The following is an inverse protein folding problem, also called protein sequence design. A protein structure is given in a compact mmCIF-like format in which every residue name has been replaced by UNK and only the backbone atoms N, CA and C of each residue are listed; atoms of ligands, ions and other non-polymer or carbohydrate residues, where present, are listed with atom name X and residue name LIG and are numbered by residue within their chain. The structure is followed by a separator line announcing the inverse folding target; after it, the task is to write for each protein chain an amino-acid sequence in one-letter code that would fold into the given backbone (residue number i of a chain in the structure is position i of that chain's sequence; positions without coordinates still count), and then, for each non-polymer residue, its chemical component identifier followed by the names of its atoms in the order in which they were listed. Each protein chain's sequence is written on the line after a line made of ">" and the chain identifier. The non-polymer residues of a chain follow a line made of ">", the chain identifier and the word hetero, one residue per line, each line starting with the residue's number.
data_IF_147546169336
#
_entry.id   IF_147546169336
#
_cell.length_a   1.000
_cell.length_b   1.000
_cell.length_c   1.000
_cell.angle_alpha   90.00
_cell.angle_beta   90.00
_cell.angle_gamma   90.00
#
_symmetry.space_group_name_H-M   'P 1'
#
loop_
_entity.id
_entity.type
_entity.pdbx_description
1 polymer ?
#
# COMPACT_ATOMS: atom_id res chain seq x y z
N UNK A 1 -7.26 21.57 11.85
CA UNK A 1 -6.39 20.08 12.17
C UNK A 1 -7.79 18.97 12.53
N UNK A 2 -7.28 18.07 11.55
CA UNK A 2 -8.79 16.86 11.73
C UNK A 2 -9.22 16.71 13.33
N UNK A 3 -10.35 16.63 13.43
CA UNK A 3 -10.81 15.82 14.81
C UNK A 3 -11.04 14.53 15.45
N UNK A 4 -10.41 14.01 16.73
CA UNK A 4 -10.33 12.59 17.27
C UNK A 4 -11.39 12.16 16.05
N UNK A 5 -11.05 10.89 15.70
CA UNK A 5 -12.26 9.61 14.92
C UNK A 5 -12.22 10.59 13.54
N UNK A 6 -12.06 11.11 13.12
CA UNK A 6 -12.32 11.63 12.04
C UNK A 6 -12.50 11.18 10.72
N UNK A 7 -12.04 9.62 10.38
CA UNK A 7 -12.26 9.00 9.84
C UNK A 7 -13.81 8.21 9.52
N UNK A 8 -13.83 8.13 10.28
CA UNK A 8 -15.75 7.72 10.70
C UNK A 8 -16.43 8.85 10.25
N UNK A 9 -16.14 10.27 10.28
CA UNK A 9 -17.19 11.11 9.99
C UNK A 9 -17.42 11.14 8.35
N UNK A 10 -18.56 11.00 8.05
CA UNK A 10 -19.47 11.71 6.51
C UNK A 10 -18.73 12.75 6.41
N UNK A 11 -18.74 12.85 4.91
CA UNK A 11 -18.21 14.10 4.37
C UNK A 11 -19.25 15.04 4.50
N UNK A 12 -20.26 15.36 4.44
CA UNK A 12 -21.56 16.25 5.00
C UNK A 12 -21.35 16.95 6.12
N UNK A 13 -20.66 16.23 7.11
CA UNK A 13 -20.70 16.40 8.63
C UNK A 13 -19.11 17.14 8.90
N UNK A 14 -18.44 17.50 7.77
CA UNK A 14 -17.34 18.17 8.06
C UNK A 14 -17.59 19.53 7.77
N UNK A 15 -16.44 20.51 8.60
CA UNK A 15 -16.59 21.93 8.69
C UNK A 15 -16.18 22.37 7.16
N UNK A 16 -16.71 23.28 6.77
CA UNK A 16 -15.21 24.06 5.57
C UNK A 16 -14.02 24.23 5.77
N UNK A 17 -13.73 24.52 7.01
CA UNK A 17 -12.38 24.69 7.33
C UNK A 17 -11.28 23.07 7.17
N UNK A 18 -11.87 22.04 7.55
CA UNK A 18 -11.31 20.19 7.34
C UNK A 18 -11.67 20.21 6.16
N UNK A 19 -12.49 20.01 5.66
CA UNK A 19 -12.94 20.14 3.96
C UNK A 19 -11.55 20.82 3.19
N UNK A 20 -11.07 21.86 3.51
CA UNK A 20 -9.80 22.96 2.86
C UNK A 20 -8.65 22.37 3.15
N UNK A 21 -8.56 21.84 4.36
CA UNK A 21 -7.17 21.27 5.25
C UNK A 21 -7.13 19.88 4.57
N UNK A 22 -8.01 19.25 4.23
CA UNK A 22 -8.04 18.39 3.13
C UNK A 22 -7.66 17.97 1.79
N UNK A 23 -8.52 18.99 1.20
CA UNK A 23 -8.29 19.05 -0.07
C UNK A 23 -6.87 19.83 -0.29
N UNK A 24 -6.56 20.52 0.76
CA UNK A 24 -4.98 21.41 0.45
C UNK A 24 -4.39 20.06 0.86
N UNK A 25 -3.86 18.88 1.63
CA UNK A 25 -3.25 18.52 1.70
C UNK A 25 -3.23 16.94 0.72
N UNK A 26 -4.63 16.88 0.48
CA UNK A 26 -4.58 15.23 -0.52
C UNK A 26 -3.84 15.16 -1.66
N UNK A 27 -3.17 16.30 -2.14
CA UNK A 27 -2.23 16.24 -3.59
C UNK A 27 -1.05 15.89 -3.13
N UNK A 28 -0.63 15.78 -1.95
CA UNK A 28 0.82 15.00 -1.49
C UNK A 28 0.36 13.84 -0.98
N UNK A 29 1.13 12.79 -1.80
CA UNK A 29 1.67 11.50 -1.29
C UNK A 29 2.02 11.10 0.14
N UNK A 30 3.04 11.62 0.39
CA UNK A 30 3.75 11.81 1.61
C UNK A 30 2.97 12.18 2.97
N UNK A 31 1.99 12.94 2.74
CA UNK A 31 1.12 13.16 3.75
C UNK A 31 -0.12 12.50 3.51
N UNK A 32 -0.55 11.93 2.99
CA UNK A 32 -1.45 10.99 2.98
C UNK A 32 -0.80 9.64 3.70
N UNK A 33 -0.16 9.35 3.51
CA UNK A 33 0.94 7.94 4.12
C UNK A 33 1.16 8.45 5.35
N UNK A 34 1.24 9.58 6.03
CA UNK A 34 1.76 9.90 7.38
C UNK A 34 0.40 10.09 7.99
N UNK A 35 -0.61 10.45 7.25
CA UNK A 35 -2.04 10.19 7.99
C UNK A 35 -3.13 9.55 7.52
N UNK A 36 -3.25 8.92 6.89
CA UNK A 36 -4.72 8.36 6.51
C UNK A 36 -4.74 6.74 6.79
N UNK A 37 -3.33 6.09 6.72
CA UNK A 37 -3.37 4.78 6.91
C UNK A 37 -3.49 4.33 8.42
N UNK A 38 -4.16 3.31 8.82
CA UNK A 38 -4.21 3.00 10.19
C UNK A 38 -3.45 1.61 9.85
N UNK A 39 -2.64 1.21 11.43
CA UNK A 39 -2.09 0.04 11.53
C UNK A 39 -2.30 -0.58 12.82
N UNK A 40 -2.02 -1.80 12.91
CA UNK A 40 -2.04 -2.27 14.18
C UNK A 40 -0.48 -2.18 14.51
N UNK A 41 -0.60 -2.08 15.87
CA UNK A 41 0.76 -1.68 16.77
C UNK A 41 1.45 -3.66 17.20
N UNK A 42 2.28 -3.95 17.59
CA UNK A 42 2.76 -4.80 18.47
C UNK A 42 2.06 -4.98 19.86
N UNK A 43 1.68 -3.71 20.35
CA UNK A 43 0.46 -4.39 21.21
C UNK A 43 -0.80 -3.94 21.21
N UNK A 44 -1.05 -4.54 19.60
CA UNK A 44 -2.93 -4.64 19.50
C UNK A 44 -3.14 -3.27 19.21
N UNK A 45 -2.72 -1.99 19.26
CA UNK A 45 -3.47 -0.76 19.36
C UNK A 45 -3.49 -0.43 18.17
N UNK A 46 -4.63 -0.09 17.88
CA UNK A 46 -4.96 0.38 15.97
C UNK A 46 -5.02 2.30 16.21
N UNK A 47 -3.59 2.52 15.12
CA UNK A 47 -3.46 4.31 15.31
C UNK A 47 -2.95 4.34 13.80
N UNK A 48 -3.07 5.75 13.50
CA UNK A 48 -2.61 5.88 12.40
C UNK A 48 -0.87 5.82 11.97
N UNK A 49 -0.89 5.63 10.69
CA UNK A 49 0.79 5.31 10.47
C UNK A 49 1.37 6.58 10.44
N UNK A 50 2.41 6.15 11.20
CA UNK A 50 3.52 7.63 11.28
C UNK A 50 4.55 7.08 10.89
N UNK A 51 5.30 7.67 9.52
CA UNK A 51 6.77 7.43 9.18
C UNK A 51 7.56 7.86 10.04
N UNK A 52 8.33 6.73 10.17
CA UNK A 52 9.47 6.55 10.52
C UNK A 52 10.74 7.47 9.87
N UNK A 53 12.06 7.71 10.40
CA UNK A 53 12.92 8.08 9.30
C UNK A 53 13.67 7.49 8.30
N UNK A 54 13.33 5.80 8.70
CA UNK A 54 13.90 5.50 7.39
C UNK A 54 13.05 4.71 6.77
N UNK A 55 11.89 5.04 6.59
CA UNK A 55 10.75 5.25 5.21
C UNK A 55 10.75 5.87 5.06
N UNK A 56 11.00 7.72 5.77
CA UNK A 56 10.80 8.77 4.74
C UNK A 56 12.45 9.04 3.95
N UNK A 57 13.11 8.70 4.79
CA UNK A 57 14.37 8.10 3.77
C UNK A 57 14.62 7.57 2.35
N UNK A 58 13.71 6.41 2.09
CA UNK A 58 13.03 5.69 1.55
C UNK A 58 12.03 6.51 0.38
N UNK A 59 10.96 7.02 0.89
CA UNK A 59 10.20 7.61 0.12
C UNK A 59 11.07 9.28 -0.88
N UNK A 60 12.18 9.45 0.28
CA UNK A 60 12.27 10.90 -0.07
C UNK A 60 13.50 10.95 -0.84
N UNK A 61 14.50 10.43 -0.55
CA UNK A 61 16.05 10.52 -1.54
C UNK A 61 15.84 9.51 -2.53
N UNK A 62 15.51 8.50 -2.37
CA UNK A 62 15.57 6.94 -3.57
C UNK A 62 14.51 7.19 -4.27
N UNK A 63 14.55 8.73 -5.65
CA UNK A 63 13.33 8.35 -6.60
C UNK A 63 13.36 7.58 -7.85
N UNK A 64 14.11 6.47 -7.75
CA UNK A 64 14.16 5.61 -8.91
C UNK A 64 13.06 4.52 -8.85
N UNK A 65 11.82 4.13 -10.28
CA UNK A 65 11.14 3.14 -10.12
C UNK A 65 11.54 1.69 -9.97
N UNK A 66 12.43 1.63 -9.77
CA UNK A 66 13.39 0.45 -9.55
C UNK A 66 14.21 0.26 -8.33
N UNK A 67 13.75 -0.33 -7.19
CA UNK A 67 14.72 -0.41 -5.82
C UNK A 67 14.89 -1.41 -5.32
N UNK A 68 16.16 -1.67 -4.54
CA UNK A 68 16.71 -2.64 -3.94
C UNK A 68 16.33 -2.02 -2.73
N UNK A 69 16.25 -2.56 -1.14
CA UNK A 69 16.15 -1.91 -0.09
C UNK A 69 16.56 -3.19 0.59
N UNK A 70 18.30 -2.32 0.80
CA UNK A 70 18.82 -3.46 1.88
C UNK A 70 18.58 -3.32 3.81
N UNK A 71 18.35 -3.79 4.47
CA UNK A 71 17.30 -2.96 5.50
C UNK A 71 17.65 -4.19 7.07
N UNK A 72 17.90 -3.40 8.18
CA UNK A 72 17.63 -4.72 9.24
C UNK A 72 15.95 -5.22 9.71
N UNK A 73 16.06 -5.70 10.07
CA UNK A 73 14.55 -6.13 10.64
C UNK A 73 13.63 -5.51 11.24
N UNK A 74 12.55 -5.46 10.86
CA UNK A 74 11.13 -4.32 11.83
C UNK A 74 11.52 -2.82 11.57
N UNK A 75 11.61 -2.11 10.28
CA UNK A 75 11.76 -0.93 9.77
C UNK A 75 10.64 -0.49 9.48
N UNK A 76 9.47 -1.64 9.47
CA UNK A 76 7.89 -1.03 8.95
C UNK A 76 8.31 -1.09 6.90
N UNK A 77 9.25 -1.68 6.19
CA UNK A 77 9.50 -1.20 4.87
C UNK A 77 8.09 -1.78 4.22
N UNK A 78 8.27 -3.32 4.51
CA UNK A 78 6.66 -3.81 4.10
C UNK A 78 5.60 -3.38 4.41
N UNK A 79 4.99 -2.63 5.38
CA UNK A 79 4.17 -1.82 6.00
C UNK A 79 4.00 -0.64 4.65
N UNK A 80 5.34 0.06 4.57
CA UNK A 80 5.18 1.12 4.07
C UNK A 80 4.54 1.13 2.59
N UNK A 81 4.91 -0.12 1.84
CA UNK A 81 4.89 -0.14 0.72
C UNK A 81 3.87 -0.85 0.58
N UNK A 82 3.02 -1.27 1.43
CA UNK A 82 1.42 -2.28 1.06
C UNK A 82 0.76 -0.88 1.70
N UNK A 83 0.98 0.52 2.37
CA UNK A 83 0.25 1.60 2.30
C UNK A 83 0.31 1.88 0.90
N UNK A 84 1.73 2.29 0.48
CA UNK A 84 2.00 3.22 -0.83
C UNK A 84 1.52 2.53 -1.69
N UNK A 85 1.55 1.35 -1.99
CA UNK A 85 0.56 0.60 -3.04
C UNK A 85 -1.20 0.89 -2.88
N UNK A 86 -1.35 0.81 -1.90
CA UNK A 86 -3.24 0.39 -1.64
C UNK A 86 -3.42 2.75 -1.86
N UNK A 87 -2.38 3.40 -1.72
CA UNK A 87 -2.52 4.67 -1.82
C UNK A 87 -2.50 5.21 -3.38
N UNK A 88 -1.64 4.50 -4.16
CA UNK A 88 -1.77 4.53 -5.50
C UNK A 88 -2.79 4.13 -5.93
N UNK A 89 -3.81 2.63 -5.68
CA UNK A 89 -5.00 2.20 -6.37
C UNK A 89 -6.18 2.83 -5.85
N UNK A 90 -6.17 3.94 -4.95
CA UNK A 90 -7.14 4.58 -4.44
C UNK A 90 -7.35 5.97 -4.99
N UNK A 91 -5.89 6.42 -5.24
CA UNK A 91 -5.21 7.86 -5.70
C UNK A 91 -5.44 8.22 -7.13
N UNK A 92 -4.85 7.35 -7.90
CA UNK A 92 -4.44 6.92 -9.52
C UNK A 92 -5.48 5.93 -9.86
N UNK A 93 -6.04 6.53 -10.71
CA UNK A 93 -7.43 5.49 -11.48
C UNK A 93 -6.78 4.43 -12.11
N UNK A 94 -7.80 3.32 -12.33
CA UNK A 94 -6.95 1.75 -13.44
C UNK A 94 -5.11 1.54 -12.91
N UNK A 95 -4.68 1.59 -11.40
CA UNK A 95 -3.75 1.46 -11.12
C UNK A 95 -3.97 -0.42 -10.75
N UNK A 96 -3.22 -1.04 -11.02
CA UNK A 96 -2.95 -2.39 -10.81
C UNK A 96 -1.57 -2.50 -10.19
N UNK A 97 -1.90 -2.84 -8.42
CA UNK A 97 -0.61 -3.17 -7.59
C UNK A 97 -0.41 -4.24 -6.83
N UNK A 98 0.62 -5.10 -7.18
CA UNK A 98 1.06 -6.19 -6.95
C UNK A 98 2.14 -6.35 -4.97
N UNK A 99 1.42 -7.64 -4.80
CA UNK A 99 2.42 -7.17 -3.00
C UNK A 99 3.11 -9.32 -3.21
N UNK A 100 4.36 -9.54 -3.31
CA UNK A 100 4.74 -10.30 -3.20
C UNK A 100 5.59 -11.45 -2.17
N UNK A 101 4.99 -11.87 -1.15
CA UNK A 101 5.74 -12.01 0.42
C UNK A 101 6.16 -13.48 -0.20
N UNK A 102 7.10 -14.12 1.07
CA UNK A 102 7.98 -15.16 0.70
C UNK A 102 7.18 -16.21 1.26
N UNK A 103 6.13 -16.46 1.86
CA UNK A 103 5.05 -17.50 2.27
C UNK A 103 3.76 -16.85 1.86
N UNK A 104 2.41 -17.72 2.19
CA UNK A 104 1.29 -17.76 2.58
C UNK A 104 0.79 -17.03 3.55
N UNK A 105 1.21 -17.61 4.88
CA UNK A 105 0.74 -16.97 5.67
C UNK A 105 1.68 -15.62 6.03
N UNK A 106 2.47 -14.87 5.74
CA UNK A 106 3.27 -13.72 5.45
C UNK A 106 2.38 -12.85 4.65
N UNK A 107 1.87 -13.65 3.04
CA UNK A 107 0.82 -13.01 1.99
C UNK A 107 -0.67 -12.75 3.36
N UNK A 108 -1.13 -13.74 3.83
CA UNK A 108 -2.52 -13.53 4.83
C UNK A 108 -2.32 -12.57 5.60
N UNK A 109 -0.79 -12.03 6.37
CA UNK A 109 -0.58 -10.67 7.12
C UNK A 109 -0.46 -9.16 6.68
N UNK A 110 -0.09 -9.50 5.08
CA UNK A 110 -0.12 -8.55 4.64
C UNK A 110 -1.87 -7.97 3.96
N UNK A 111 -2.41 -8.98 3.71
CA UNK A 111 -3.95 -8.75 3.18
C UNK A 111 -4.45 -8.28 4.56
N UNK A 112 -4.69 -8.83 5.72
CA UNK A 112 -5.07 -8.50 6.92
C UNK A 112 -4.46 -7.14 7.32
N UNK A 113 -3.52 -6.38 6.55
CA UNK A 113 -3.33 -5.29 6.98
C UNK A 113 -4.26 -4.04 6.22
N UNK A 114 -3.36 -4.79 5.11
CA UNK A 114 -4.89 -4.39 3.60
C UNK A 114 -6.02 -3.74 4.00
N UNK A 115 -6.60 -4.95 4.04
CA UNK A 115 -8.47 -4.46 4.45
C UNK A 115 -8.43 -3.60 5.69
N UNK A 116 -7.65 -3.90 7.33
CA UNK A 116 -7.67 -3.36 8.20
C UNK A 116 -7.23 -1.43 7.55
N UNK A 117 -6.18 -1.55 6.86
CA UNK A 117 -6.25 0.36 6.13
C UNK A 117 -7.17 0.68 5.17
N UNK A 118 -7.87 -0.15 4.29
CA UNK A 118 -8.60 0.17 3.78
C UNK A 118 -10.62 0.59 4.83
N UNK A 119 -11.03 -0.53 5.52
CA UNK A 119 -11.85 -0.54 6.91
C UNK A 119 -11.73 0.81 7.30
N UNK A 120 -10.40 1.29 7.54
CA UNK A 120 -10.15 2.63 8.65
C UNK A 120 -10.17 3.80 7.79
N UNK A 121 -9.64 3.55 6.49
CA UNK A 121 -9.36 4.80 5.29
C UNK A 121 -10.89 5.81 5.84
N UNK A 122 -10.44 6.90 5.48
CA UNK A 122 -10.94 8.11 6.11
C UNK A 122 -12.77 8.08 4.96
N UNK A 123 -14.07 8.19 6.10
CA UNK A 123 -15.16 7.99 5.10
C UNK A 123 -15.46 9.03 4.63
N UNK A 124 -14.92 10.24 4.67
CA UNK A 124 -14.80 11.73 4.02
C UNK A 124 -14.76 11.17 2.50
N UNK A 125 -13.27 10.67 2.67
CA UNK A 125 -12.89 10.32 1.20
C UNK A 125 -12.94 9.84 0.33
N UNK A 126 -13.63 8.26 0.99
CA UNK A 126 -14.36 7.41 0.06
C UNK A 126 -15.20 8.10 -0.55
N UNK A 127 -16.28 9.29 0.11
CA UNK A 127 -17.26 9.75 -0.61
C UNK A 127 -16.88 11.09 -1.54
N UNK A 128 -16.18 11.72 -1.14
CA UNK A 128 -15.42 12.37 -1.78
C UNK A 128 -14.94 12.00 -3.78
N UNK A 129 -14.43 10.76 -3.56
CA UNK A 129 -14.04 10.29 -4.42
C UNK A 129 -14.89 9.07 -5.34
N UNK A 130 -16.44 8.91 -4.69
CA UNK A 130 -17.40 8.00 -4.64
C UNK A 130 -16.83 6.44 -5.04
N UNK A 131 -15.24 5.95 -3.84
CA UNK A 131 -14.91 4.63 -3.81
C UNK A 131 -15.48 3.74 -3.23
N UNK A 132 -15.54 2.67 -3.71
CA UNK A 132 -16.15 1.41 -3.24
C UNK A 132 -15.55 0.53 -3.66
N UNK A 133 -15.56 -0.70 -2.78
CA UNK A 133 -14.73 -2.11 -3.10
C UNK A 133 -15.87 -2.63 -4.17
N UNK A 134 -14.88 -3.26 -5.24
CA UNK A 134 -15.92 -3.80 -6.23
C UNK A 134 -15.20 -5.39 -6.24
N UNK A 135 -14.28 -6.03 -5.72
CA UNK A 135 -13.75 -6.90 -5.49
C UNK A 135 -12.98 -6.80 -3.35
N UNK A 136 -13.63 -7.95 -2.39
CA UNK A 136 -13.22 -7.77 -1.15
C UNK A 136 -13.20 -9.54 -1.36
N UNK A 137 -11.98 -9.72 -1.33
CA UNK A 137 -11.00 -10.93 -0.38
C UNK A 137 -9.86 -10.89 -0.33
N UNK A 138 -9.17 -12.60 0.26
CA UNK A 138 -8.55 -12.62 1.48
C UNK A 138 -6.95 -12.35 0.78
N UNK A 139 -6.83 -11.77 -0.59
CA UNK A 139 -6.07 -12.35 -1.10
C UNK A 139 -5.93 -10.88 -2.53
N UNK A 140 -7.42 -9.68 -2.30
CA UNK A 140 -7.34 -8.32 -3.55
C UNK A 140 -8.56 -7.74 -3.02
N UNK A 141 -8.17 -7.02 -3.05
CA UNK A 141 -8.64 -5.49 -3.01
C UNK A 141 -9.27 -5.14 -4.48
N UNK A 142 -10.53 -4.99 -4.73
CA UNK A 142 -10.51 -4.23 -6.05
C UNK A 142 -11.61 -2.79 -6.09
N UNK A 143 -11.49 -1.75 -6.79
CA UNK A 143 -11.80 -0.14 -6.56
C UNK A 143 -12.70 0.06 -7.59
N UNK A 144 -13.78 0.72 -7.46
CA UNK A 144 -14.56 1.58 -8.28
C UNK A 144 -14.05 2.36 -9.56
N UNK A 145 -12.92 2.78 -9.05
CA UNK A 145 -12.19 4.02 -10.18
C UNK A 145 -11.28 2.51 -11.10
N UNK A 146 -11.47 1.27 -11.30
CA UNK A 146 -10.66 0.95 -12.25
C UNK A 146 -9.49 -0.04 -11.27
N UNK A 147 -9.08 0.32 -9.86
CA UNK A 147 -7.85 -0.32 -9.74
C UNK A 147 -8.34 -1.69 -8.60
N UNK A 148 -7.01 -2.16 -9.08
CA UNK A 148 -6.50 -3.65 -7.66
C UNK A 148 -5.26 -3.61 -7.12
N UNK A 149 -6.08 -4.32 -5.65
CA UNK A 149 -4.57 -4.30 -4.78
C UNK A 149 -4.53 -5.63 -4.62
N UNK A 150 -3.27 -6.58 -5.24
CA UNK A 150 -3.46 -7.68 -5.17
C UNK A 150 -2.29 -8.42 -4.10
N UNK A 151 -2.26 -9.48 -4.19
CA UNK A 151 -1.05 -10.32 -3.17
C UNK A 151 -1.26 -11.62 -3.24
N UNK A 152 -0.43 -11.99 -3.80
CA UNK A 152 0.18 -13.05 -4.46
C UNK A 152 1.16 -13.22 -5.37
N UNK A 153 0.90 -14.56 -6.62
CA UNK A 153 1.92 -14.40 -7.56
C UNK A 153 1.14 -13.61 -8.97
N UNK A 154 1.81 -12.61 -9.44
CA UNK A 154 1.72 -11.84 -10.66
C UNK A 154 2.08 -12.77 -12.01
N UNK A 155 2.08 -13.89 -12.45
CA UNK A 155 2.67 -14.39 -13.80
C UNK A 155 1.27 -14.16 -15.16
N UNK A 156 1.31 -13.49 -15.87
CA UNK A 156 0.86 -12.67 -16.81
C UNK A 156 -0.39 -12.00 -16.23
N UNK A 157 -0.20 -11.21 -15.16
CA UNK A 157 -0.72 -9.65 -14.64
C UNK A 157 0.15 -8.68 -15.39
N UNK A 158 -0.94 -7.45 -15.79
CA UNK A 158 -0.51 -6.48 -15.75
C UNK A 158 -0.43 -5.20 -14.75
N UNK A 159 1.00 -4.79 -14.06
CA UNK A 159 1.29 -4.12 -12.76
C UNK A 159 2.01 -2.78 -12.97
N UNK A 160 1.58 -1.76 -12.70
CA UNK A 160 1.92 -0.35 -12.32
C UNK A 160 2.88 -0.35 -11.32
N UNK A 161 2.75 -0.86 -10.14
CA UNK A 161 3.64 -1.09 -9.13
C UNK A 161 3.40 -2.44 -8.33
N UNK A 162 4.85 -3.15 -8.30
CA UNK A 162 5.06 -4.37 -7.42
C UNK A 162 6.31 -4.02 -6.35
N UNK A 163 5.75 -4.74 -5.22
CA UNK A 163 6.32 -4.96 -3.84
C UNK A 163 6.76 -5.95 -3.87
N UNK A 164 8.33 -6.49 -3.60
CA UNK A 164 8.76 -7.96 -3.49
C UNK A 164 9.18 -8.08 -1.86
N UNK A 165 8.67 -8.49 -0.91
CA UNK A 165 9.45 -8.72 0.29
C UNK A 165 10.06 -9.44 0.77
N UNK A 166 11.27 -10.00 1.15
CA UNK A 166 12.15 -10.56 1.72
C UNK A 166 12.75 -10.88 0.37
N UNK A 167 13.01 -10.88 -0.45
CA UNK A 167 13.46 -11.23 -2.04
C UNK A 167 14.74 -12.54 -1.78
N UNK A 168 15.71 -11.69 -0.49
CA UNK A 168 16.35 -13.03 -0.35
C UNK A 168 16.18 -14.12 0.31
N UNK A 169 15.68 -14.37 1.51
CA UNK A 169 14.78 -15.05 1.90
C UNK A 169 14.03 -16.19 1.19
N UNK A 170 13.42 -15.67 0.25
CA UNK A 170 13.23 -16.42 -1.25
C UNK A 170 13.90 -17.40 -2.44
N UNK A 171 14.98 -16.60 -2.26
CA UNK A 171 15.58 -16.70 -3.49
C UNK A 171 16.79 -17.94 -2.28
N UNK A 172 16.86 -17.86 -1.01
CA UNK A 172 17.29 -18.94 -0.06
C UNK A 172 16.77 -20.45 -0.11
N UNK A 173 15.45 -20.05 0.47
CA UNK A 173 14.79 -21.25 0.98
C UNK A 173 13.78 -21.48 -0.24
N UNK A 174 13.44 -21.08 -1.36
CA UNK A 174 12.78 -21.20 -2.50
C UNK A 174 13.57 -20.65 -4.03
N UNK A 175 14.65 -21.04 -4.29
CA UNK A 175 15.25 -21.07 -5.65
C UNK A 175 14.11 -21.04 -6.80
N UNK A 176 13.57 -21.88 -6.79
CA UNK A 176 12.40 -21.65 -7.87
C UNK A 176 11.61 -21.18 -8.09
N UNK A 177 11.32 -20.53 -6.71
CA UNK A 177 10.08 -19.45 -6.84
C UNK A 177 11.22 -18.00 -7.18
N UNK A 178 12.33 -18.05 -6.82
CA UNK A 178 13.02 -16.90 -6.85
C UNK A 178 13.22 -16.59 -8.81
N UNK A 179 13.77 -17.66 -9.03
CA UNK A 179 13.70 -17.62 -10.96
C UNK A 179 12.43 -17.56 -11.10
N UNK A 180 11.38 -18.22 -11.00
CA UNK A 180 9.94 -17.40 -11.36
C UNK A 180 9.95 -16.21 -11.02
N UNK A 181 10.12 -15.20 -10.05
CA UNK A 181 9.83 -14.26 -9.73
C UNK A 181 10.45 -13.14 -10.85
N UNK A 182 11.46 -13.24 -11.09
CA UNK A 182 12.36 -13.03 -12.38
C UNK A 182 11.88 -13.28 -13.59
N UNK A 183 11.04 -14.38 -13.85
CA UNK A 183 10.24 -14.40 -15.08
C UNK A 183 8.82 -14.35 -15.31
N UNK A 184 8.42 -14.42 -14.26
CA UNK A 184 6.73 -13.58 -14.26
C UNK A 184 6.48 -12.22 -13.93
N UNK A 185 7.03 -12.49 -12.31
CA UNK A 185 6.31 -11.66 -11.90
C UNK A 185 7.00 -10.14 -12.28
N UNK A 186 8.20 -10.18 -12.55
CA UNK A 186 8.97 -8.61 -12.90
C UNK A 186 8.93 -8.02 -14.24
N UNK A 187 8.24 -9.42 -14.77
CA UNK A 187 7.82 -9.32 -16.72
C UNK A 187 6.80 -8.72 -16.93
N UNK A 188 5.77 -8.62 -15.05
CA UNK A 188 4.60 -7.95 -15.77
C UNK A 188 4.49 -6.32 -15.20
N UNK A 189 5.82 -6.26 -14.69
CA UNK A 189 5.35 -4.64 -14.76
C UNK A 189 6.42 -3.98 -16.20
N UNK A 190 5.78 -2.78 -16.56
CA UNK A 190 5.91 -2.06 -17.78
C UNK A 190 7.47 -1.43 -17.00
N UNK A 191 8.08 -1.11 -18.05
CA UNK A 191 9.64 -0.69 -18.16
C UNK A 191 9.50 0.55 -17.29
N UNK A 192 8.25 1.59 -17.18
CA UNK A 192 8.58 2.69 -16.48
C UNK A 192 7.81 2.70 -15.30
N UNK A 193 7.48 1.26 -14.83
CA UNK A 193 6.51 0.86 -13.26
C UNK A 193 7.11 1.14 -12.59
N UNK A 194 6.88 1.18 -10.94
CA UNK A 194 7.82 0.98 -10.17
C UNK A 194 7.82 -0.81 -9.68
N UNK A 195 9.01 -0.88 -9.27
CA UNK A 195 9.52 -2.47 -8.55
C UNK A 195 10.28 -1.84 -7.05
N UNK A 196 9.87 -2.15 -6.65
CA UNK A 196 10.38 -2.08 -4.89
C UNK A 196 10.77 -3.89 -4.45
N UNK A 197 12.14 -4.01 -3.60
CA UNK A 197 12.28 -5.48 -3.81
C UNK A 197 13.10 -5.04 -2.04
N UNK A 198 12.84 -5.51 -0.92
CA UNK A 198 13.43 -5.30 0.10
C UNK A 198 13.79 -7.21 0.56
#
# INVERSE_FOLDING_TARGET
>A
MMRDNWWSVPLDLLTPDEITYLLTNLSSKLWRLDNLYYIKDKYSNISVMKLNNSQLKVLTKYKHNKKIILKSRQQGISTLYLAYNLDSCIFDDGTDAGLQSYGLKEAEKLADRASLMWERFPLAIKQLFGLTLTTDNKMALGFSNLSSLKIGNFRGDTLQSLHVSELGKIAKDFPKKAKELKTGAFQAVAKNNIITIE
#
